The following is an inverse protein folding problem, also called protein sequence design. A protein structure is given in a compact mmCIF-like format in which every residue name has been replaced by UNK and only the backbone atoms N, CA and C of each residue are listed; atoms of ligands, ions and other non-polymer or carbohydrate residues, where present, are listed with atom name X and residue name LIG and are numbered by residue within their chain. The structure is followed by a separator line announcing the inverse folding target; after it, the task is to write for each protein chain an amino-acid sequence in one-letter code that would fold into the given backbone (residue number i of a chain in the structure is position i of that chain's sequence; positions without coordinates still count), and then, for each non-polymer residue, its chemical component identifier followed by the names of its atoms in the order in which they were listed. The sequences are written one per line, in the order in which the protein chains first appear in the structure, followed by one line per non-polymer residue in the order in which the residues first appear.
data_IF_412050333723
#
_entry.id   IF_412050333723
#
_cell.length_a   1.000
_cell.length_b   1.000
_cell.length_c   1.000
_cell.angle_alpha   90.00
_cell.angle_beta   90.00
_cell.angle_gamma   90.00
#
_symmetry.space_group_name_H-M   'P 1'
#
loop_
_entity.id
_entity.type
_entity.pdbx_description
1 polymer ?
#
# COMPACT_ATOMS: atom_id res chain seq x y z
N UNK A 1 -6.33 39.81 8.45
CA UNK A 1 -5.42 39.33 7.66
C UNK A 1 -6.48 38.13 6.92
N UNK A 2 -6.70 37.67 5.49
CA UNK A 2 -7.46 36.92 4.98
C UNK A 2 -6.80 35.58 5.30
N UNK A 3 -7.39 34.47 5.82
CA UNK A 3 -7.61 33.42 5.84
C UNK A 3 -7.57 32.53 4.32
N UNK A 4 -6.42 32.36 3.78
CA UNK A 4 -6.40 31.96 2.71
C UNK A 4 -5.79 29.80 2.86
N UNK A 5 -7.16 29.16 2.22
CA UNK A 5 -6.92 27.39 2.47
C UNK A 5 -5.64 27.13 1.61
N UNK A 6 -4.81 26.78 2.40
CA UNK A 6 -3.39 26.41 2.01
C UNK A 6 -3.42 24.90 1.64
N UNK A 7 -3.19 24.93 -0.09
CA UNK A 7 -3.64 23.93 -0.85
C UNK A 7 -1.78 23.14 -0.43
N UNK A 8 -1.88 22.04 -1.13
CA UNK A 8 -0.17 21.83 -1.12
C UNK A 8 0.97 22.50 -1.71
N UNK A 9 0.53 23.30 -3.07
CA UNK A 9 1.40 23.97 -3.61
C UNK A 9 1.68 25.19 -2.65
N UNK A 10 0.55 25.85 -1.78
CA UNK A 10 1.11 26.89 -1.18
C UNK A 10 1.75 26.85 0.02
N UNK A 11 1.31 25.26 0.27
CA UNK A 11 2.23 24.88 1.59
C UNK A 11 3.81 24.63 1.33
N UNK A 12 4.38 23.99 0.03
CA UNK A 12 4.92 23.69 -0.51
C UNK A 12 5.82 25.65 -0.71
N UNK A 13 5.22 26.24 -0.67
CA UNK A 13 5.90 27.71 -1.45
C UNK A 13 5.60 28.62 -0.63
N UNK A 14 4.68 28.46 0.68
CA UNK A 14 5.20 29.51 1.57
C UNK A 14 5.83 28.85 2.49
N UNK A 15 5.31 27.86 3.12
CA UNK A 15 5.96 27.20 4.65
C UNK A 15 6.96 26.25 4.28
N UNK A 16 7.71 25.80 3.27
CA UNK A 16 8.56 25.01 3.17
C UNK A 16 9.67 25.49 2.72
N UNK A 17 9.48 27.14 1.72
CA UNK A 17 10.92 27.09 0.48
C UNK A 17 11.44 28.20 1.29
N UNK A 18 11.71 28.70 2.30
CA UNK A 18 13.18 29.15 2.86
C UNK A 18 14.21 27.97 2.31
N UNK A 19 14.18 26.89 3.01
CA UNK A 19 14.95 25.82 2.65
C UNK A 19 15.08 24.66 3.08
N UNK A 20 13.08 23.97 2.70
CA UNK A 20 12.86 23.02 3.17
C UNK A 20 13.12 22.24 1.89
N UNK A 21 13.74 21.11 2.24
CA UNK A 21 13.66 19.44 1.11
C UNK A 21 13.04 18.58 1.23
N UNK A 22 11.82 18.56 -0.04
CA UNK A 22 10.91 17.23 0.09
C UNK A 22 11.69 16.29 -0.78
N UNK A 23 11.35 14.79 -0.14
CA UNK A 23 12.06 13.82 -0.88
C UNK A 23 11.25 13.71 -2.12
N UNK A 24 11.62 12.66 -2.79
CA UNK A 24 10.35 12.11 -4.20
C UNK A 24 9.52 11.62 -3.91
N UNK A 25 8.64 11.62 -4.15
CA UNK A 25 7.12 11.00 -4.11
C UNK A 25 7.24 9.36 -3.86
N UNK A 26 6.78 8.95 -2.81
CA UNK A 26 6.94 7.69 -2.36
C UNK A 26 4.96 7.01 -2.24
N UNK A 27 4.92 6.16 -2.82
CA UNK A 27 3.34 5.38 -2.68
C UNK A 27 3.40 4.61 -1.48
N UNK A 28 2.62 5.00 -0.40
CA UNK A 28 2.43 3.92 1.00
C UNK A 28 1.75 3.31 0.60
N UNK A 29 1.36 1.81 1.12
CA UNK A 29 0.61 1.10 1.50
C UNK A 29 0.02 1.15 3.06
N UNK A 30 -0.77 1.56 3.44
CA UNK A 30 -1.14 1.39 4.62
C UNK A 30 -2.31 0.88 4.99
N UNK A 31 -2.40 -0.12 6.11
CA UNK A 31 -3.90 -1.05 6.05
C UNK A 31 -3.66 -2.27 5.63
N UNK A 32 -2.57 -2.46 5.25
CA UNK A 32 -2.81 -3.74 4.60
C UNK A 32 -3.26 -4.73 4.75
N UNK A 33 -4.32 -5.65 4.16
CA UNK A 33 -4.95 -6.99 4.65
C UNK A 33 -5.27 -7.78 3.52
N UNK A 34 -4.85 -9.08 4.21
CA UNK A 34 -5.39 -10.06 3.65
C UNK A 34 -6.96 -10.30 3.44
N UNK A 35 -8.27 -10.26 2.54
CA UNK A 35 -9.43 -10.43 2.80
C UNK A 35 -10.26 -11.65 3.01
N UNK A 36 -9.03 -12.73 2.42
CA UNK A 36 -9.68 -13.88 2.72
C UNK A 36 -8.47 -14.75 3.19
N UNK A 37 -8.68 -15.08 4.36
CA UNK A 37 -7.95 -16.33 4.66
C UNK A 37 -8.04 -17.63 3.81
N UNK A 38 -8.73 -17.89 3.16
CA UNK A 38 -9.31 -18.96 2.16
C UNK A 38 -8.99 -17.87 0.86
N UNK A 39 -7.96 -19.19 -0.01
CA UNK A 39 -7.56 -18.51 -1.19
C UNK A 39 -8.98 -19.24 -2.01
N UNK A 40 -9.23 -17.98 -2.58
CA UNK A 40 -10.49 -18.14 -3.77
C UNK A 40 -9.44 -19.48 -4.90
N UNK A 41 -10.67 -20.43 -5.25
CA UNK A 41 -9.68 -21.39 -5.87
C UNK A 41 -10.60 -21.27 -7.20
N UNK A 42 -10.10 -21.08 -8.38
CA UNK A 42 -10.82 -21.09 -9.72
C UNK A 42 -10.37 -22.41 -10.33
N UNK A 43 -10.85 -23.24 -10.59
CA UNK A 43 -10.22 -24.80 -11.46
C UNK A 43 -9.96 -24.30 -12.77
N UNK A 44 -8.66 -24.45 -13.39
CA UNK A 44 -7.74 -24.10 -14.66
C UNK A 44 -8.19 -25.12 -15.60
N UNK A 45 -8.27 -26.46 -15.14
CA UNK A 45 -8.01 -27.68 -15.64
C UNK A 45 -8.35 -28.61 -14.91
N UNK A 46 -8.76 -29.46 -15.25
CA UNK A 46 -8.92 -30.77 -15.52
C UNK A 46 -8.62 -32.09 -16.20
N UNK A 47 -8.43 -33.03 -16.08
CA UNK A 47 -8.15 -34.06 -16.73
C UNK A 47 -8.53 -35.38 -15.93
N UNK A 48 -9.10 -36.64 -16.82
CA UNK A 48 -9.22 -37.85 -15.83
C UNK A 48 -7.95 -39.04 -16.95
N UNK A 49 -7.62 -40.11 -16.22
CA UNK A 49 -6.81 -40.47 -15.99
C UNK A 49 -7.62 -42.19 -15.91
N UNK A 50 -7.31 -42.81 -17.61
CA UNK A 50 -8.42 -44.17 -16.88
C UNK A 50 -7.63 -45.45 -17.42
N UNK A 51 -6.98 -46.11 -16.71
CA UNK A 51 -6.48 -47.51 -17.49
C UNK A 51 -7.42 -49.04 -17.14
N UNK A 52 -7.83 -48.80 -18.41
CA UNK A 52 -8.74 -49.97 -18.78
C UNK A 52 -7.91 -51.19 -19.36
N UNK A 53 -6.41 -51.42 -18.51
CA UNK A 53 -5.88 -52.86 -18.52
C UNK A 53 -6.40 -53.45 -16.94
N UNK A 54 -5.30 -54.56 -16.87
CA UNK A 54 -5.62 -55.86 -15.61
C UNK A 54 -4.17 -55.14 -14.96
N UNK A 55 -3.35 -54.53 -14.98
CA UNK A 55 -2.03 -54.05 -14.11
C UNK A 55 -1.95 -52.77 -13.97
N UNK A 56 -1.54 -52.34 -13.05
CA UNK A 56 -1.11 -51.04 -13.01
C UNK A 56 -0.16 -50.34 -14.09
N UNK A 57 -0.24 -48.80 -14.54
CA UNK A 57 0.06 -48.49 -15.24
C UNK A 57 0.36 -47.07 -14.86
N UNK A 58 1.80 -46.27 -15.50
CA UNK A 58 2.17 -45.33 -15.56
C UNK A 58 1.68 -44.04 -15.89
N UNK A 59 0.97 -43.25 -16.53
CA UNK A 59 0.04 -42.36 -16.97
C UNK A 59 0.49 -40.80 -17.10
N UNK A 60 1.12 -40.38 -17.83
CA UNK A 60 1.39 -39.13 -17.97
C UNK A 60 0.85 -38.14 -17.78
N UNK A 61 0.44 -36.76 -17.55
CA UNK A 61 0.05 -35.61 -17.05
C UNK A 61 0.54 -34.76 -18.21
N UNK A 62 -0.27 -33.96 -18.73
CA UNK A 62 -0.01 -33.27 -19.62
C UNK A 62 0.73 -31.91 -18.92
N UNK A 63 1.80 -31.48 -19.77
CA UNK A 63 2.79 -29.94 -19.02
C UNK A 63 1.89 -28.83 -19.39
N UNK A 64 1.33 -27.72 -18.91
CA UNK A 64 1.00 -26.54 -19.43
C UNK A 64 1.40 -25.25 -18.36
N UNK A 65 1.41 -24.54 -19.07
CA UNK A 65 1.42 -23.17 -18.44
C UNK A 65 0.21 -22.17 -18.08
N UNK A 66 0.34 -21.72 -16.76
CA UNK A 66 -0.73 -20.57 -16.65
C UNK A 66 -0.23 -19.47 -16.38
N UNK A 67 -0.62 -18.02 -17.05
CA UNK A 67 -0.33 -16.83 -16.78
C UNK A 67 -0.58 -16.48 -15.41
N UNK A 68 0.50 -15.73 -14.84
CA UNK A 68 0.15 -15.35 -13.55
C UNK A 68 -0.78 -14.22 -13.26
N UNK A 69 -1.85 -14.09 -12.56
CA UNK A 69 -2.88 -12.84 -12.61
C UNK A 69 -2.41 -11.71 -11.30
N UNK A 70 -1.82 -10.57 -11.74
CA UNK A 70 -2.14 -9.12 -10.90
C UNK A 70 -2.59 -8.40 -11.57
N UNK A 71 -4.05 -7.94 -10.58
CA UNK A 71 -4.96 -7.23 -10.27
C UNK A 71 -5.08 -6.50 -9.46
N UNK A 72 -5.10 -4.92 -9.98
CA UNK A 72 -5.36 -3.72 -8.98
C UNK A 72 -6.51 -2.99 -9.14
N UNK A 73 -7.44 -2.63 -8.37
CA UNK A 73 -8.55 -1.96 -8.56
C UNK A 73 -8.87 -0.88 -7.28
N UNK A 74 -8.84 0.76 -7.48
CA UNK A 74 -9.69 1.32 -6.80
C UNK A 74 -11.00 1.08 -6.44
N UNK A 75 -11.61 1.27 -4.96
CA UNK A 75 -12.66 0.68 -4.81
C UNK A 75 -13.48 2.14 -4.03
N UNK A 76 -13.09 3.53 -4.22
CA UNK A 76 -13.91 4.23 -4.15
C UNK A 76 -14.20 5.50 -5.13
N UNK A 77 -13.56 4.70 -6.76
CA UNK A 77 -14.00 5.51 -7.76
C UNK A 77 -13.09 6.26 -8.24
N UNK A 78 -11.65 6.65 -7.55
CA UNK A 78 -10.74 7.35 -7.62
C UNK A 78 -9.81 6.96 -8.44
N UNK A 79 -9.30 7.80 -9.75
CA UNK A 79 -8.14 7.49 -10.37
C UNK A 79 -6.66 7.39 -9.28
N UNK A 80 -5.78 6.77 -9.41
CA UNK A 80 -4.69 6.71 -8.82
C UNK A 80 -3.13 6.02 -9.70
N UNK A 81 -2.70 6.95 -9.41
CA UNK A 81 -1.12 6.06 -10.32
C UNK A 81 -0.12 5.74 -9.18
N UNK A 82 0.29 4.22 -9.42
CA UNK A 82 1.35 4.05 -8.07
C UNK A 82 2.73 4.68 -8.90
N UNK A 83 3.67 5.44 -7.65
CA UNK A 83 4.40 5.65 -8.06
C UNK A 83 5.69 4.86 -8.40
N UNK A 84 7.34 4.77 -8.18
CA UNK A 84 8.17 3.96 -8.69
C UNK A 84 8.75 3.59 -7.31
N UNK A 85 8.47 4.06 -6.04
CA UNK A 85 8.72 3.89 -4.78
C UNK A 85 7.72 3.32 -4.24
N UNK A 86 7.75 2.14 -3.64
CA UNK A 86 6.57 1.25 -3.01
C UNK A 86 7.07 1.15 -1.26
N UNK A 87 6.18 1.42 -0.36
CA UNK A 87 6.62 1.80 0.74
C UNK A 87 5.63 0.97 1.80
N UNK A 88 5.50 -0.40 2.37
CA UNK A 88 4.08 -0.70 2.96
C UNK A 88 4.82 -0.88 4.69
N UNK A 89 3.82 0.33 5.23
CA UNK A 89 3.89 0.46 6.35
C UNK A 89 3.15 -0.16 7.16
N UNK A 90 3.99 -1.32 7.56
CA UNK A 90 2.89 -2.47 8.54
C UNK A 90 2.70 -1.64 9.68
N UNK A 91 1.30 -1.21 9.76
CA UNK A 91 -0.14 -1.20 10.68
C UNK A 91 0.00 -2.29 11.61
N UNK A 92 0.53 -2.14 12.71
CA UNK A 92 0.75 -3.20 13.66
C UNK A 92 -0.74 -3.99 13.63
N UNK A 93 -0.80 -4.88 13.53
CA UNK A 93 -1.72 -6.49 14.28
C UNK A 93 -1.40 -7.48 13.18
N UNK A 94 -1.16 -8.30 13.80
CA UNK A 94 -1.10 -9.70 13.31
C UNK A 94 -2.16 -10.04 12.30
N UNK A 95 -1.16 -10.24 10.89
CA UNK A 95 -2.22 -10.97 9.84
C UNK A 95 -1.87 -10.79 8.29
N UNK A 96 -0.58 -10.58 7.76
CA UNK A 96 0.27 -10.45 6.56
C UNK A 96 1.59 -11.22 6.88
N UNK A 97 1.91 -12.09 6.38
CA UNK A 97 3.13 -12.58 6.37
C UNK A 97 4.03 -11.89 5.36
N UNK A 98 5.17 -11.77 6.42
CA UNK A 98 6.49 -10.99 5.48
C UNK A 98 6.58 -11.68 3.92
N UNK A 99 6.32 -12.70 3.51
CA UNK A 99 6.31 -13.46 2.32
C UNK A 99 5.31 -12.76 1.34
N UNK A 100 4.11 -12.61 1.96
CA UNK A 100 3.13 -11.87 2.00
C UNK A 100 3.45 -10.14 0.96
N UNK A 101 3.76 -9.53 1.72
CA UNK A 101 4.66 -7.85 1.49
C UNK A 101 5.50 -7.98 0.46
N UNK A 102 6.40 -8.86 0.34
CA UNK A 102 7.14 -9.12 -0.59
C UNK A 102 6.27 -8.97 -2.39
N UNK A 103 5.13 -10.27 -2.22
CA UNK A 103 4.44 -10.57 -3.31
C UNK A 103 3.46 -9.23 -3.64
N UNK A 104 2.95 -8.25 -2.52
CA UNK A 104 2.33 -7.17 -3.10
C UNK A 104 3.13 -6.11 -3.12
N UNK A 105 4.49 -5.40 -2.92
CA UNK A 105 4.75 -4.30 -3.42
C UNK A 105 5.78 -5.06 -4.57
N UNK A 106 6.00 -6.44 -4.84
CA UNK A 106 6.46 -6.54 -6.48
C UNK A 106 4.91 -6.41 -7.31
N UNK A 107 4.53 -6.93 -7.04
CA UNK A 107 2.37 -7.01 -7.38
C UNK A 107 2.74 -5.38 -8.01
N UNK A 108 2.87 -4.43 -7.06
CA UNK A 108 2.23 -3.32 -7.03
C UNK A 108 3.37 -2.24 -7.81
N UNK A 109 4.98 -2.54 -7.47
CA UNK A 109 5.91 -1.83 -8.66
C UNK A 109 5.81 -2.49 -10.12
N UNK A 110 5.06 -3.62 -10.58
CA UNK A 110 4.90 -3.52 -12.07
C UNK A 110 3.55 -2.78 -12.36
N UNK A 111 2.81 -2.04 -11.62
CA UNK A 111 1.96 -1.59 -12.20
C UNK A 111 2.27 0.37 -11.60
N UNK A 112 3.72 0.25 -11.78
CA UNK A 112 4.08 1.59 -11.36
C UNK A 112 4.03 2.66 -12.69
N UNK A 113 2.99 3.94 -12.97
CA UNK A 113 2.78 4.92 -14.22
C UNK A 113 1.94 4.11 -14.49
N UNK A 114 1.07 3.43 -14.32
CA UNK A 114 -0.22 3.26 -15.01
C UNK A 114 -1.39 3.46 -13.96
N UNK A 115 -2.31 4.38 -14.68
CA UNK A 115 -3.46 4.79 -13.98
C UNK A 115 -4.84 3.69 -13.81
N UNK A 116 -4.79 3.41 -12.58
CA UNK A 116 -5.86 2.43 -11.74
C UNK A 116 -7.12 3.31 -11.61
N UNK A 117 -8.14 3.04 -11.54
CA UNK A 117 -9.55 3.24 -11.41
C UNK A 117 -10.52 1.89 -10.84
N UNK A 118 -11.60 2.35 -10.55
CA UNK A 118 -12.67 1.60 -10.33
C UNK A 118 -12.54 0.53 -10.97
N UNK A 119 -12.18 0.28 -12.48
CA UNK A 119 -12.35 -0.60 -13.20
C UNK A 119 -10.63 -1.34 -13.21
N UNK A 120 -10.98 -2.99 -12.98
CA UNK A 120 -9.73 -3.86 -12.59
C UNK A 120 -8.83 -3.21 -14.02
N UNK A 121 -7.80 -3.13 -13.24
CA UNK A 121 -6.28 -2.94 -14.19
C UNK A 121 -5.62 -4.32 -13.85
N UNK A 122 -5.81 -5.44 -14.80
CA UNK A 122 -4.97 -6.26 -15.01
C UNK A 122 -3.65 -5.90 -15.76
N UNK A 123 -2.85 -6.52 -15.27
CA UNK A 123 -1.59 -7.32 -15.87
C UNK A 123 -1.58 -7.92 -16.75
N UNK A 124 -1.38 -7.97 -17.56
CA UNK A 124 -0.59 -8.59 -18.74
C UNK A 124 1.16 -8.62 -18.57
N UNK A 125 1.75 -9.60 -17.19
CA UNK A 125 2.80 -9.14 -17.63
C UNK A 125 3.42 -10.57 -18.28
N UNK A 126 3.89 -10.29 -19.23
CA UNK A 126 4.54 -10.93 -19.82
C UNK A 126 5.60 -12.00 -19.82
N UNK A 127 5.78 -11.55 -18.61
CA UNK A 127 7.37 -12.44 -17.74
C UNK A 127 6.76 -13.21 -16.70
N UNK A 128 5.64 -14.17 -16.41
CA UNK A 128 5.61 -15.15 -15.38
C UNK A 128 4.51 -16.10 -15.75
N UNK A 129 4.74 -16.99 -16.51
CA UNK A 129 3.72 -18.13 -16.56
C UNK A 129 4.44 -19.20 -15.09
N UNK A 130 3.08 -19.61 -14.57
CA UNK A 130 3.32 -20.90 -13.65
C UNK A 130 3.35 -22.24 -14.17
N UNK A 131 4.24 -22.97 -14.88
CA UNK A 131 4.48 -24.28 -15.53
C UNK A 131 3.95 -25.38 -14.56
N UNK A 132 2.97 -26.13 -14.67
CA UNK A 132 2.20 -27.32 -14.10
C UNK A 132 1.82 -28.70 -14.84
N UNK A 133 1.99 -29.86 -13.99
CA UNK A 133 1.87 -30.91 -14.60
C UNK A 133 2.86 -31.47 -15.04
N UNK A 134 3.18 -32.35 -16.07
CA UNK A 134 4.35 -32.72 -16.71
C UNK A 134 4.90 -34.04 -16.15
N UNK A 135 4.24 -34.61 -14.73
CA UNK A 135 4.79 -35.86 -14.43
C UNK A 135 4.03 -36.91 -14.97
N UNK A 136 4.38 -38.05 -14.59
CA UNK A 136 3.57 -39.46 -14.62
C UNK A 136 2.92 -39.55 -13.02
N UNK A 137 2.11 -40.54 -13.19
CA UNK A 137 0.90 -40.78 -12.49
C UNK A 137 0.48 -42.34 -12.70
N UNK A 138 0.97 -43.09 -11.08
CA UNK A 138 0.70 -44.38 -11.49
C UNK A 138 -0.72 -44.54 -11.13
N UNK A 139 -1.81 -45.28 -12.05
CA UNK A 139 -3.43 -45.67 -12.35
C UNK A 139 -3.17 -46.92 -12.38
N UNK A 140 -3.95 -47.60 -10.96
CA UNK A 140 -3.89 -49.02 -10.59
C UNK A 140 -4.85 -49.59 -12.05
N UNK A 141 -4.96 -50.87 -12.11
CA UNK A 141 -5.60 -51.99 -12.40
C UNK A 141 -6.87 -51.52 -12.64
N UNK A 142 -7.79 -51.18 -13.79
CA UNK A 142 -8.93 -50.69 -13.82
C UNK A 142 -9.84 -49.69 -13.67
N UNK A 143 -8.52 -48.87 -12.76
CA UNK A 143 -8.86 -47.94 -12.13
C UNK A 143 -9.04 -46.43 -12.83
N UNK A 144 -9.65 -45.45 -12.31
CA UNK A 144 -9.97 -44.29 -13.05
C UNK A 144 -9.95 -43.18 -12.08
N UNK A 145 -8.88 -41.95 -12.48
CA UNK A 145 -8.38 -41.25 -11.49
C UNK A 145 -8.78 -39.95 -12.15
N UNK A 146 -9.06 -38.82 -11.45
CA UNK A 146 -9.11 -37.19 -11.82
C UNK A 146 -8.07 -36.84 -11.36
N UNK A 147 -7.16 -35.89 -12.01
CA UNK A 147 -6.12 -34.18 -11.84
C UNK A 147 -7.07 -33.49 -11.95
N UNK A 148 -7.08 -32.33 -10.96
CA UNK A 148 -7.93 -31.17 -11.33
C UNK A 148 -6.57 -30.00 -10.52
N UNK A 149 -6.33 -29.14 -10.96
CA UNK A 149 -5.68 -27.84 -11.84
C UNK A 149 -6.68 -26.83 -10.93
N UNK A 150 -6.28 -26.16 -10.04
CA UNK A 150 -6.70 -25.02 -9.36
C UNK A 150 -5.68 -23.61 -9.44
N UNK A 151 -6.26 -23.16 -9.90
CA UNK A 151 -5.19 -21.73 -9.41
C UNK A 151 -5.60 -21.17 -7.90
N UNK A 152 -4.64 -20.72 -7.43
CA UNK A 152 -5.17 -20.17 -5.69
C UNK A 152 -4.53 -18.38 -6.68
N UNK A 153 -5.84 -17.72 -5.59
CA UNK A 153 -6.11 -16.22 -5.79
C UNK A 153 -5.66 -15.65 -4.08
N UNK A 154 -4.64 -14.98 -4.18
CA UNK A 154 -4.97 -14.07 -2.56
C UNK A 154 -5.61 -12.74 -2.66
N UNK A 155 -6.30 -12.61 -2.10
CA UNK A 155 -7.15 -11.51 -2.56
C UNK A 155 -6.24 -10.07 -1.01
N UNK A 156 -5.94 -8.95 -1.44
CA UNK A 156 -5.69 -7.83 -0.65
C UNK A 156 -6.03 -6.74 -0.73
N UNK A 157 -6.50 -5.63 0.25
CA UNK A 157 -7.09 -4.51 0.32
C UNK A 157 -5.97 -3.48 0.98
N UNK A 158 -6.40 -2.50 0.64
CA UNK A 158 -5.49 -1.06 1.53
C UNK A 158 -5.83 0.14 1.37
N UNK A 159 -4.77 0.76 1.67
CA UNK A 159 -4.65 2.50 1.25
C UNK A 159 -3.68 2.95 0.83
N UNK A 160 -3.74 2.97 -0.66
CA UNK A 160 -2.68 3.37 -1.09
C UNK A 160 -2.42 5.33 -0.94
N UNK A 161 -1.13 5.53 -0.63
CA UNK A 161 -1.15 7.15 -0.59
C UNK A 161 0.04 7.66 -1.32
N UNK A 162 -0.01 9.09 -1.90
CA UNK A 162 1.69 9.38 -2.16
C UNK A 162 1.87 10.36 -1.06
N UNK A 163 3.52 10.28 -0.66
CA UNK A 163 3.67 11.04 0.70
C UNK A 163 4.98 11.56 0.10
N UNK A 164 5.05 12.43 0.70
CA UNK A 164 6.71 13.18 0.09
C UNK A 164 7.26 13.35 1.84
N UNK A 165 8.81 12.91 2.29
CA UNK A 165 9.17 12.96 3.55
C UNK A 165 9.40 14.66 3.37
N UNK A 166 9.43 15.52 4.48
CA UNK A 166 10.47 16.48 5.01
C UNK A 166 11.20 16.13 5.18
N UNK A 167 12.42 16.51 4.73
CA UNK A 167 13.81 15.56 4.82
C UNK A 167 14.59 16.81 5.92
N UNK A 168 14.30 18.03 5.43
CA UNK A 168 15.11 19.27 6.18
C UNK A 168 14.44 20.26 6.11
N UNK A 169 14.18 21.06 7.46
CA UNK A 169 13.68 22.61 7.50
C UNK A 169 15.37 22.93 8.23
N UNK A 170 15.52 23.88 7.25
CA UNK A 170 17.62 25.00 7.88
C UNK A 170 16.83 25.37 9.41
N UNK A 171 17.04 24.63 10.30
CA UNK A 171 16.76 24.72 11.99
C UNK A 171 17.41 26.43 12.41
N UNK A 172 18.07 26.84 11.43
CA UNK A 172 19.35 27.85 11.60
C UNK A 172 18.19 29.39 11.18
N UNK A 173 17.98 28.80 10.32
CA UNK A 173 16.84 29.97 9.51
C UNK A 173 15.42 30.05 10.21
N UNK A 174 14.86 29.04 11.21
CA UNK A 174 13.89 28.97 11.81
C UNK A 174 13.99 30.48 12.74
N UNK A 175 13.36 31.66 13.07
CA UNK A 175 13.65 32.04 14.44
C UNK A 175 12.48 31.71 15.54
N UNK A 176 11.52 31.58 15.41
CA UNK A 176 10.59 31.08 16.55
C UNK A 176 9.51 30.36 15.63
N UNK A 177 8.70 29.45 16.36
CA UNK A 177 7.25 28.41 16.11
C UNK A 177 6.62 29.10 17.25
N UNK A 178 5.12 28.87 17.07
CA UNK A 178 4.77 28.99 17.90
C UNK A 178 3.03 28.34 17.62
N UNK A 179 2.15 28.43 18.95
CA UNK A 179 0.67 28.19 18.62
C UNK A 179 -0.31 28.75 19.64
N UNK A 180 -1.30 28.99 19.02
CA UNK A 180 -2.54 28.84 20.38
C UNK A 180 -3.35 27.54 19.83
N UNK A 181 -4.65 28.02 21.14
CA UNK A 181 -5.42 26.89 21.10
C UNK A 181 -7.04 27.57 20.74
N UNK A 182 -7.77 26.84 20.62
CA UNK A 182 -8.77 26.99 20.58
C UNK A 182 -9.95 26.86 22.12
N UNK A 183 -10.07 27.76 22.67
CA UNK A 183 -11.22 27.92 23.42
C UNK A 183 -12.64 27.78 23.36
N UNK A 184 -13.03 27.28 22.07
CA UNK A 184 -14.44 27.70 22.11
C UNK A 184 -15.30 29.01 21.23
N UNK A 185 -14.74 30.11 21.38
CA UNK A 185 -15.12 31.12 20.36
C UNK A 185 -13.67 31.91 19.82
N UNK A 186 -12.58 31.74 21.04
CA UNK A 186 -11.87 32.90 20.04
C UNK A 186 -10.15 31.65 20.00
N UNK A 187 -9.28 32.45 19.22
CA UNK A 187 -7.87 31.74 19.28
C UNK A 187 -6.90 32.18 20.43
N UNK A 188 -6.40 31.30 21.53
CA UNK A 188 -6.12 31.62 22.43
C UNK A 188 -4.79 33.29 22.12
N UNK A 189 -4.03 33.49 23.18
CA UNK A 189 -2.53 34.10 22.67
C UNK A 189 -1.62 32.77 22.32
N UNK A 190 -0.56 33.96 21.46
CA UNK A 190 0.19 32.50 21.52
C UNK A 190 1.18 32.11 22.06
N UNK A 191 1.75 30.88 21.90
CA UNK A 191 2.77 30.50 23.14
C UNK A 191 4.09 30.18 22.17
N UNK A 192 5.12 31.12 21.80
CA UNK A 192 6.37 30.52 20.95
C UNK A 192 7.23 29.81 21.86
N UNK A 193 7.76 28.75 21.01
CA UNK A 193 9.20 28.32 21.17
C UNK A 193 10.42 28.90 20.18
N UNK A 194 11.54 28.29 21.28
CA UNK A 194 12.41 29.15 20.08
C UNK A 194 13.33 27.74 20.31
N UNK A 195 13.45 26.50 20.57
CA UNK A 195 13.98 25.45 20.53
C UNK A 195 13.41 24.29 19.44
N UNK A 196 12.35 24.49 19.28
CA UNK A 196 11.38 23.93 18.51
C UNK A 196 12.10 23.66 16.22
N UNK A 197 12.81 23.52 15.79
CA UNK A 197 13.51 23.50 15.09
C UNK A 197 13.25 22.44 14.14
N UNK A 198 13.38 21.32 14.43
CA UNK A 198 13.45 19.84 13.06
C UNK A 198 11.90 19.91 12.63
N UNK A 199 11.38 19.38 11.76
CA UNK A 199 9.96 18.87 10.99
C UNK A 199 9.42 18.54 12.08
N UNK A 200 9.43 17.54 12.66
CA UNK A 200 9.06 16.23 13.90
C UNK A 200 8.30 18.10 15.05
N UNK A 201 9.33 18.51 15.32
CA UNK A 201 9.09 19.42 17.04
C UNK A 201 8.31 20.76 16.28
N UNK A 202 8.44 20.99 14.88
CA UNK A 202 7.36 21.99 14.77
C UNK A 202 5.74 21.54 14.14
N UNK A 203 5.96 20.08 13.44
CA UNK A 203 4.72 19.84 13.01
C UNK A 203 3.82 18.75 14.01
N UNK A 204 4.35 18.13 15.00
CA UNK A 204 4.16 17.77 15.86
C UNK A 204 3.01 18.73 17.05
N UNK A 205 3.60 19.74 17.40
CA UNK A 205 2.72 20.85 17.63
C UNK A 205 1.42 21.10 17.33
N UNK A 206 1.03 20.76 15.94
CA UNK A 206 -0.53 20.36 15.37
C UNK A 206 -1.46 19.89 16.06
N UNK A 207 -0.69 18.48 16.57
CA UNK A 207 -1.02 17.48 17.33
C UNK A 207 -1.62 17.57 18.94
N UNK A 208 -1.16 19.09 19.70
CA UNK A 208 -0.89 19.73 21.01
C UNK A 208 -2.48 19.54 21.34
N UNK A 209 -2.28 19.71 22.60
CA UNK A 209 -3.09 19.93 23.64
C UNK A 209 -3.14 20.76 24.86
N UNK A 210 -3.48 21.85 25.11
CA UNK A 210 -3.47 22.52 26.32
C UNK A 210 -4.42 22.45 27.21
N UNK A 211 -4.50 21.76 28.14
CA UNK A 211 -5.90 21.98 28.94
C UNK A 211 -7.15 21.55 28.55
N UNK A 212 -6.93 20.61 27.95
CA UNK A 212 -8.09 19.67 27.08
C UNK A 212 -8.42 20.46 25.93
N UNK A 213 -8.25 21.97 25.41
CA UNK A 213 -8.19 22.52 24.66
C UNK A 213 -6.71 21.88 23.20
N UNK A 214 -7.51 21.81 21.68
CA UNK A 214 -6.88 21.81 20.61
C UNK A 214 -5.97 22.81 19.99
N UNK A 215 -5.12 22.64 19.34
CA UNK A 215 -4.34 23.34 18.72
C UNK A 215 -4.78 24.21 17.66
N UNK A 216 -5.64 25.48 17.71
CA UNK A 216 -6.05 26.33 16.98
C UNK A 216 -5.19 26.64 15.42
N UNK A 217 -3.67 27.41 15.87
CA UNK A 217 -3.16 27.95 14.68
C UNK A 217 -1.72 26.90 15.08
N UNK A 218 -0.71 27.01 13.62
CA UNK A 218 0.67 26.72 13.97
C UNK A 218 0.82 28.10 13.72
N UNK A 219 2.63 28.61 14.31
CA UNK A 219 3.22 29.98 13.87
C UNK A 219 4.50 29.45 13.42
N UNK A 220 4.79 30.36 12.18
CA UNK A 220 6.64 29.77 12.11
C UNK A 220 6.58 31.23 11.33
N UNK A 221 8.14 31.61 11.90
CA UNK A 221 9.03 32.73 11.93
C UNK A 221 9.76 32.21 11.21
N UNK A 222 10.36 33.09 9.84
CA UNK A 222 11.79 32.19 9.30
C UNK A 222 12.57 34.17 9.47
N UNK A 223 13.90 33.65 10.35
CA UNK A 223 15.14 34.95 9.98
C UNK A 223 14.92 35.55 8.82
N UNK A 224 15.04 34.71 7.38
CA UNK A 224 15.43 35.79 6.51
C UNK A 224 14.57 34.46 5.40
N UNK A 225 13.39 35.14 4.45
CA UNK A 225 12.93 34.20 3.13
C UNK A 225 14.26 34.58 2.60
N UNK A 226 13.90 34.16 1.12
CA UNK A 226 14.54 33.93 -0.12
C UNK A 226 14.72 35.53 -0.77
N UNK A 227 13.60 36.08 -0.15
CA UNK A 227 13.44 37.90 -0.37
C UNK A 227 14.25 38.80 0.01
N UNK A 228 14.91 38.39 1.48
CA UNK A 228 15.41 39.24 2.61
C UNK A 228 14.18 40.24 3.12
N UNK A 229 13.19 39.45 3.63
CA UNK A 229 11.89 39.97 4.41
C UNK A 229 11.64 38.65 5.42
N UNK A 230 11.37 39.78 6.55
CA UNK A 230 10.58 38.68 7.91
C UNK A 230 9.62 38.06 7.48
N UNK A 231 9.21 37.18 7.08
CA UNK A 231 7.48 36.41 6.71
C UNK A 231 7.70 35.87 8.25
N UNK A 232 6.48 35.63 8.35
CA UNK A 232 5.53 35.32 9.37
C UNK A 232 4.26 34.24 8.75
N UNK A 233 4.25 33.07 9.20
CA UNK A 233 3.08 32.54 8.81
C UNK A 233 2.54 31.57 9.78
N UNK A 234 1.27 32.44 9.76
CA UNK A 234 0.13 31.38 10.21
C UNK A 234 -0.76 30.81 9.85
N UNK A 235 -1.00 29.53 10.47
CA UNK A 235 -1.42 27.85 9.42
C UNK A 235 -2.28 27.67 10.56
N UNK A 236 -3.80 27.57 10.41
CA UNK A 236 -4.48 26.91 11.04
C UNK A 236 -4.40 25.35 10.64
N UNK A 237 -4.84 24.86 11.87
CA UNK A 237 -4.12 23.26 12.06
C UNK A 237 -5.41 22.20 11.28
N UNK A 238 -6.38 22.97 11.32
CA UNK A 238 -7.76 22.10 10.60
C UNK A 238 -7.23 21.91 8.91
N UNK A 239 -6.20 22.86 8.62
CA UNK A 239 -6.06 22.70 7.05
C UNK A 239 -4.30 21.71 6.85
N UNK A 240 -3.68 21.58 8.19
CA UNK A 240 -2.78 20.77 8.28
C UNK A 240 -2.87 19.42 8.73
N UNK A 241 -4.07 19.14 9.20
CA UNK A 241 -4.12 17.84 9.86
C UNK A 241 -4.44 16.77 8.54
N UNK A 242 -5.13 17.46 7.93
CA UNK A 242 -5.65 16.31 6.49
C UNK A 242 -4.17 15.94 5.44
N UNK A 243 -2.81 16.78 5.49
CA UNK A 243 -1.79 16.56 4.61
C UNK A 243 -0.78 16.18 5.39
N UNK A 244 -0.77 16.57 6.45
CA UNK A 244 0.26 16.51 7.63
C UNK A 244 0.40 15.02 7.83
N UNK A 245 1.25 14.30 7.83
CA UNK A 245 1.08 12.73 8.66
C UNK A 245 2.88 12.92 9.32
N UNK A 246 2.61 12.31 10.78
CA UNK A 246 3.88 11.76 11.56
C UNK A 246 4.30 10.71 11.62
N UNK A 247 4.97 9.61 11.03
CA UNK A 247 5.26 8.17 11.67
C UNK A 247 5.57 7.65 12.62
N UNK A 248 5.46 6.35 13.29
CA UNK A 248 6.14 6.18 14.16
C UNK A 248 7.62 6.74 14.77
N UNK A 249 8.63 7.11 13.90
CA UNK A 249 10.01 7.07 13.56
C UNK A 249 9.91 8.50 13.64
N UNK A 250 9.30 9.38 14.05
CA UNK A 250 9.13 10.91 13.65
C UNK A 250 9.81 11.55 12.59
N UNK A 251 9.29 10.38 11.39
CA UNK A 251 9.22 11.52 10.24
C UNK A 251 8.00 11.98 9.90
N UNK A 252 8.10 13.16 9.37
CA UNK A 252 6.95 14.19 8.63
C UNK A 252 6.54 14.45 7.31
N UNK A 253 5.33 13.88 6.92
CA UNK A 253 5.48 13.42 5.73
C UNK A 253 4.31 14.24 5.02
N UNK A 254 4.64 15.26 4.05
CA UNK A 254 2.87 15.40 3.23
C UNK A 254 2.25 14.23 2.39
N UNK A 255 1.22 14.40 2.55
CA UNK A 255 0.37 13.74 1.83
C UNK A 255 -0.30 13.95 0.67
N UNK A 256 -0.53 13.99 -0.28
CA UNK A 256 -0.57 14.24 -1.70
C UNK A 256 -2.09 13.80 -2.25
N UNK A 257 -2.06 12.65 -2.22
CA UNK A 257 -3.35 11.88 -2.52
C UNK A 257 -3.08 10.50 -1.67
N UNK A 258 -4.73 10.23 -1.83
CA UNK A 258 -5.03 8.75 -1.26
C UNK A 258 -6.03 8.25 -2.00
N UNK A 259 -5.98 6.35 -1.87
CA UNK A 259 -7.21 5.79 -2.61
C UNK A 259 -7.10 4.61 -1.68
N UNK A 260 -8.46 3.94 -1.43
CA UNK A 260 -8.50 2.75 -1.17
C UNK A 260 -8.43 1.75 -2.35
N UNK A 261 -7.65 0.66 -2.37
CA UNK A 261 -7.27 -0.46 -3.79
C UNK A 261 -7.53 -1.70 -2.90
N UNK A 262 -7.92 -2.44 -4.10
CA UNK A 262 -7.68 -3.77 -3.79
C UNK A 262 -6.73 -4.23 -4.89
N UNK A 263 -5.99 -5.87 -4.17
CA UNK A 263 -5.63 -6.64 -5.26
C UNK A 263 -5.41 -7.80 -5.31
N UNK A 264 -5.52 -8.43 -6.46
CA UNK A 264 -5.30 -10.18 -6.41
C UNK A 264 -4.08 -10.55 -7.11
N UNK A 265 -3.89 -11.83 -6.52
CA UNK A 265 -2.41 -12.10 -6.63
C UNK A 265 -2.77 -13.86 -7.09
N UNK A 266 -2.36 -14.17 -8.36
CA UNK A 266 -2.61 -15.67 -8.01
C UNK A 266 -1.52 -16.03 -9.39
N UNK A 267 -0.53 -16.62 -8.29
CA UNK A 267 0.72 -17.03 -8.36
C UNK A 267 0.97 -18.39 -8.11
N UNK A 268 0.25 -19.27 -7.16
CA UNK A 268 0.24 -20.72 -7.04
C UNK A 268 -0.77 -21.59 -7.86
N UNK A 269 -0.84 -22.59 -8.40
CA UNK A 269 -1.23 -23.46 -8.69
C UNK A 269 -1.15 -24.75 -7.92
N UNK A 270 -2.77 -25.57 -7.35
CA UNK A 270 -2.45 -26.67 -6.97
C UNK A 270 -3.43 -27.72 -7.91
N UNK A 271 -2.12 -28.78 -7.61
CA UNK A 271 -3.06 -30.27 -8.24
C UNK A 271 -3.26 -31.02 -7.18
N UNK A 272 -4.41 -31.41 -7.64
CA UNK A 272 -5.14 -32.50 -6.54
C UNK A 272 -5.42 -33.59 -7.47
N UNK A 273 -5.20 -34.71 -7.16
CA UNK A 273 -5.24 -36.29 -7.96
C UNK A 273 -6.13 -37.04 -6.85
N UNK A 274 -7.55 -37.05 -7.44
CA UNK A 274 -8.31 -37.96 -6.91
C UNK A 274 -8.87 -39.46 -6.94
N UNK A 275 -9.20 -39.98 -6.53
CA UNK A 275 -9.79 -41.14 -7.16
C UNK A 275 -11.68 -41.03 -7.57
N UNK A 276 -11.50 -41.29 -8.88
CA UNK A 276 -13.23 -40.84 -9.15
C UNK A 276 -14.23 -41.75 -8.38
N UNK A 277 -13.90 -43.28 -7.87
CA UNK A 277 -15.32 -43.82 -7.58
C UNK A 277 -15.19 -43.70 -6.07
N UNK A 278 -14.16 -43.39 -5.33
CA UNK A 278 -13.78 -42.92 -3.44
C UNK A 278 -14.24 -41.78 -3.55
N UNK A 279 -13.83 -41.40 -4.49
CA UNK A 279 -13.82 -39.19 -4.60
C UNK A 279 -12.38 -38.96 -3.30
N UNK A 280 -11.83 -40.31 -3.05
CA UNK A 280 -10.47 -40.11 -2.28
C UNK A 280 -9.28 -39.15 -3.00
N UNK A 281 -8.65 -38.31 -2.24
CA UNK A 281 -7.56 -37.62 -2.23
C UNK A 281 -6.48 -38.32 -2.43
N UNK A 282 -5.54 -38.83 -3.45
CA UNK A 282 -4.39 -39.85 -3.60
C UNK A 282 -2.79 -38.62 -3.79
N UNK A 283 -3.23 -37.66 -4.05
CA UNK A 283 -1.83 -36.56 -4.01
C UNK A 283 -2.61 -35.55 -3.93
N UNK A 284 -1.62 -34.59 -3.61
CA UNK A 284 -1.81 -33.37 -3.47
C UNK A 284 -0.02 -32.54 -3.85
N UNK A 285 -0.22 -31.36 -4.82
CA UNK A 285 0.89 -30.64 -5.24
C UNK A 285 0.83 -29.31 -5.41
N UNK A 286 1.94 -28.57 -4.96
CA UNK A 286 1.74 -26.78 -5.17
C UNK A 286 3.10 -26.49 -6.01
N UNK A 287 2.31 -25.64 -7.49
CA UNK A 287 3.55 -25.60 -8.23
C UNK A 287 3.34 -23.77 -8.17
N UNK A 288 4.55 -22.82 -8.03
CA UNK A 288 4.67 -21.56 -7.86
C UNK A 288 5.66 -21.26 -9.10
#
# INVERSE_FOLDING_TARGET
MTLKKLNLNNFKEYVLTPIGRLSAPVTHIIDLKQKNTEHTSDEIKRYVLENNTNVARDMTVPQKNHKKIRTVSTTDGKEFTFGQKISIETSGKLGVPLLSEASVTAAVELMTNQKISSAQTTLDSNESAITYGGGSQNVGAKQKIEVIFTLKKTLFSGMACHRKRIENIDPDNIEKVGVNYWDGDNATHLEFFYDKKTPDDIFSLIYGKKNGLSTANLFIEYKENKHGDEDYYIIPTYELFPIIHIDNNKNVYIEEDRTEFNLVIGDEIDQTINDQESGEVLHRHTFK
#
